data_IF_316484862946
#
_entry.id   IF_316484862946
#
_cell.length_a   1.000
_cell.length_b   1.000
_cell.length_c   1.000
_cell.angle_alpha   90.00
_cell.angle_beta   90.00
_cell.angle_gamma   90.00
#
_symmetry.space_group_name_H-M   'P 1'
#
loop_
_entity.id
_entity.type
_entity.pdbx_description
1 polymer ?
#
# COMPACT_ATOMS: atom_id res chain seq x y z
N UNK A 1 -3.70 -63.06 16.57
CA UNK A 1 -2.77 -62.08 16.19
C UNK A 1 -2.89 -60.52 16.04
N UNK A 2 -2.71 -60.01 17.07
CA UNK A 2 -3.14 -58.29 17.44
C UNK A 2 -2.43 -57.62 16.33
N UNK A 3 -3.61 -56.99 15.84
CA UNK A 3 -3.46 -55.96 15.23
C UNK A 3 -2.74 -54.74 16.13
N UNK A 4 -1.61 -54.16 15.11
CA UNK A 4 -1.24 -53.09 16.66
C UNK A 4 -1.85 -51.90 15.69
N UNK A 5 -1.61 -50.96 16.91
CA UNK A 5 -1.92 -49.44 16.44
C UNK A 5 -0.99 -48.57 15.19
N UNK A 6 -2.38 -49.11 13.59
CA UNK A 6 -1.10 -48.03 12.87
C UNK A 6 -2.05 -46.86 12.81
N UNK A 7 -2.31 -45.88 12.81
CA UNK A 7 -1.49 -45.05 13.07
C UNK A 7 -1.99 -43.07 12.79
N UNK A 8 -2.52 -42.80 13.79
CA UNK A 8 -2.64 -41.51 14.38
C UNK A 8 -1.02 -40.67 13.60
N UNK A 9 0.18 -41.21 14.21
CA UNK A 9 1.68 -40.99 13.57
C UNK A 9 1.73 -40.66 12.17
N UNK A 10 0.92 -41.24 11.08
CA UNK A 10 1.52 -41.37 9.42
C UNK A 10 0.08 -40.32 9.17
N UNK A 11 -1.12 -39.69 9.79
CA UNK A 11 -2.06 -38.89 9.76
C UNK A 11 -1.57 -37.33 9.41
N UNK A 12 -0.49 -37.53 10.18
CA UNK A 12 -0.58 -36.01 9.69
C UNK A 12 1.33 -35.76 9.34
N UNK A 13 1.83 -37.04 8.85
CA UNK A 13 3.31 -36.73 8.72
C UNK A 13 3.43 -35.71 7.71
N UNK A 14 2.98 -35.25 6.32
CA UNK A 14 3.26 -34.01 5.90
C UNK A 14 2.74 -33.14 6.75
N UNK A 15 1.93 -33.01 7.27
CA UNK A 15 1.94 -31.36 8.36
C UNK A 15 2.97 -31.20 9.02
N UNK A 16 3.67 -32.32 9.76
CA UNK A 16 5.00 -32.80 10.69
C UNK A 16 6.51 -32.14 9.81
N UNK A 17 6.26 -32.35 8.31
CA UNK A 17 7.24 -32.50 7.67
C UNK A 17 7.34 -30.79 7.60
N UNK A 18 6.04 -30.05 7.03
CA UNK A 18 5.92 -28.68 6.34
C UNK A 18 6.75 -28.63 7.32
N UNK A 19 5.79 -27.98 9.22
CA UNK A 19 6.27 -27.77 10.18
C UNK A 19 7.43 -27.76 10.82
N UNK A 20 8.77 -28.80 10.80
CA UNK A 20 9.54 -29.30 10.86
C UNK A 20 10.65 -28.51 9.98
N UNK A 21 10.43 -28.24 8.29
CA UNK A 21 11.13 -27.34 7.44
C UNK A 21 10.88 -25.81 8.00
N UNK A 22 9.85 -25.87 8.59
CA UNK A 22 9.60 -23.85 9.02
C UNK A 22 10.35 -23.57 10.36
N UNK A 23 10.62 -24.69 11.49
CA UNK A 23 11.33 -24.57 12.27
C UNK A 23 13.10 -24.64 12.29
N UNK A 24 13.16 -25.40 11.27
CA UNK A 24 14.87 -25.67 10.77
C UNK A 24 15.24 -24.56 10.06
N UNK A 25 14.45 -24.16 9.20
CA UNK A 25 14.85 -22.48 8.54
C UNK A 25 14.20 -21.53 8.81
N UNK A 26 14.56 -20.66 10.00
CA UNK A 26 13.37 -19.50 10.44
C UNK A 26 13.87 -18.12 9.91
N UNK A 27 14.59 -18.53 8.87
CA UNK A 27 15.08 -17.35 7.92
C UNK A 27 14.51 -17.39 6.89
N UNK A 28 13.39 -18.16 6.49
CA UNK A 28 12.87 -18.18 5.16
C UNK A 28 11.25 -17.13 5.40
N UNK A 29 12.33 -16.19 4.13
CA UNK A 29 11.52 -14.60 3.32
C UNK A 29 10.49 -14.76 2.51
N UNK A 30 10.05 -16.28 1.56
CA UNK A 30 9.62 -16.12 0.30
C UNK A 30 9.02 -17.99 0.33
N UNK A 31 7.43 -17.62 0.17
CA UNK A 31 6.99 -18.92 -0.15
C UNK A 31 6.43 -19.28 -1.55
N UNK A 32 6.19 -19.98 -2.04
CA UNK A 32 5.86 -20.36 -3.72
C UNK A 32 5.26 -21.91 -3.23
N UNK A 33 3.72 -21.82 -4.44
CA UNK A 33 3.51 -23.06 -4.58
C UNK A 33 3.89 -23.59 -5.82
N UNK A 34 4.61 -24.79 -5.87
CA UNK A 34 5.80 -25.32 -6.83
C UNK A 34 4.88 -26.26 -7.66
N UNK A 35 5.10 -26.36 -8.94
CA UNK A 35 4.34 -27.79 -10.06
C UNK A 35 5.51 -28.40 -9.68
N UNK A 36 5.34 -30.00 -9.50
CA UNK A 36 6.09 -30.95 -9.43
C UNK A 36 7.42 -30.94 -10.43
N UNK A 37 6.88 -30.69 -11.72
CA UNK A 37 7.71 -30.88 -12.51
C UNK A 37 9.28 -30.36 -12.57
N UNK A 38 8.75 -28.68 -11.67
CA UNK A 38 9.70 -27.78 -11.46
C UNK A 38 10.75 -27.54 -11.13
N UNK A 39 10.53 -29.01 -9.64
CA UNK A 39 11.68 -29.07 -8.37
C UNK A 39 13.01 -29.08 -9.09
N UNK A 40 13.25 -30.04 -10.00
CA UNK A 40 14.56 -30.10 -10.80
C UNK A 40 15.25 -29.13 -11.53
N UNK A 41 14.57 -28.14 -11.89
CA UNK A 41 15.19 -26.96 -12.06
C UNK A 41 15.54 -25.91 -11.30
N UNK A 42 15.01 -25.82 -10.45
CA UNK A 42 15.07 -25.46 -9.38
C UNK A 42 16.19 -25.44 -8.45
N UNK A 43 16.63 -27.05 -8.25
CA UNK A 43 17.51 -27.55 -7.45
C UNK A 43 18.99 -27.27 -8.87
N UNK A 44 18.42 -27.48 -9.87
CA UNK A 44 19.92 -26.89 -10.89
C UNK A 44 20.06 -25.69 -11.06
N UNK A 45 19.40 -24.87 -10.84
CA UNK A 45 19.85 -23.36 -10.34
C UNK A 45 20.76 -22.97 -8.97
N UNK A 46 20.02 -23.74 -7.72
CA UNK A 46 20.66 -23.76 -6.58
C UNK A 46 22.09 -24.02 -6.91
N UNK A 47 22.55 -24.55 -7.95
CA UNK A 47 23.65 -25.12 -8.16
C UNK A 47 24.53 -26.48 -7.41
N UNK A 48 23.19 -27.21 -7.74
CA UNK A 48 23.52 -28.98 -7.18
C UNK A 48 24.05 -29.45 -8.44
N UNK A 49 25.27 -29.15 -8.91
CA UNK A 49 25.78 -30.72 -9.66
C UNK A 49 25.54 -32.00 -8.94
N UNK A 50 25.03 -32.92 -10.24
CA UNK A 50 24.54 -34.33 -10.01
C UNK A 50 25.65 -34.88 -9.28
N UNK A 51 27.03 -34.85 -8.37
CA UNK A 51 27.87 -35.56 -8.23
C UNK A 51 27.48 -36.17 -6.84
N UNK A 52 26.24 -36.12 -5.85
CA UNK A 52 25.95 -36.28 -4.83
C UNK A 52 24.48 -36.21 -4.32
N UNK A 53 23.56 -36.95 -5.00
CA UNK A 53 22.68 -37.53 -4.72
C UNK A 53 22.26 -39.23 -4.46
N UNK A 54 21.87 -39.26 -3.11
CA UNK A 54 21.52 -40.48 -2.89
C UNK A 54 20.54 -40.49 -3.56
N UNK A 55 20.27 -42.05 -4.47
CA UNK A 55 18.77 -42.27 -5.24
C UNK A 55 17.99 -42.73 -4.00
N UNK A 56 17.34 -41.49 -3.86
CA UNK A 56 15.67 -42.12 -3.28
C UNK A 56 14.98 -41.32 -4.00
N UNK A 57 13.80 -42.34 -5.01
CA UNK A 57 13.19 -41.48 -5.66
C UNK A 57 12.23 -41.34 -5.02
N UNK A 58 11.89 -40.21 -4.31
CA UNK A 58 11.01 -39.53 -3.79
C UNK A 58 11.48 -37.85 -3.83
N UNK A 59 9.81 -37.67 -4.56
CA UNK A 59 9.89 -36.13 -4.76
C UNK A 59 9.62 -35.47 -3.61
N UNK A 60 10.99 -34.73 -3.25
CA UNK A 60 10.52 -33.98 -2.37
C UNK A 60 9.66 -33.24 -2.11
N UNK A 61 8.65 -33.13 -1.56
CA UNK A 61 7.03 -32.45 -1.02
C UNK A 61 7.29 -31.06 -1.09
N UNK A 62 8.78 -30.70 -0.26
CA UNK A 62 9.32 -29.10 0.00
C UNK A 62 10.45 -29.31 -0.66
N UNK A 63 10.86 -28.07 -1.31
CA UNK A 63 11.98 -27.41 -1.38
C UNK A 63 12.51 -26.46 -0.77
N UNK A 64 13.81 -26.07 0.19
CA UNK A 64 13.96 -25.32 0.95
C UNK A 64 15.35 -24.92 1.13
N UNK A 65 16.03 -23.73 0.16
CA UNK A 65 17.16 -23.35 -0.39
C UNK A 65 17.06 -21.69 -0.03
N UNK A 66 18.54 -21.04 0.41
CA UNK A 66 18.08 -19.67 0.23
C UNK A 66 16.97 -18.74 0.64
N UNK A 67 16.78 -19.75 1.80
CA UNK A 67 15.22 -19.30 2.71
C UNK A 67 13.98 -19.01 1.83
N UNK A 68 14.36 -19.86 1.13
CA UNK A 68 12.81 -19.32 -0.01
C UNK A 68 12.43 -21.25 0.00
N UNK A 69 10.86 -21.23 0.41
CA UNK A 69 10.08 -22.76 0.65
C UNK A 69 9.41 -22.61 -0.75
N UNK A 70 9.44 -24.04 -1.56
CA UNK A 70 8.85 -24.45 -2.41
C UNK A 70 7.52 -25.30 -1.87
N UNK A 71 6.17 -25.24 -1.77
CA UNK A 71 5.10 -26.41 -1.83
C UNK A 71 5.04 -27.15 -3.17
N UNK A 72 4.91 -28.67 -3.02
CA UNK A 72 4.03 -29.03 -4.57
C UNK A 72 3.10 -28.80 -4.03
N UNK A 73 2.51 -28.51 -5.37
CA UNK A 73 0.86 -28.45 -5.69
C UNK A 73 0.09 -29.46 -5.17
N UNK A 74 1.08 -31.10 -6.16
CA UNK A 74 0.00 -32.26 -5.45
C UNK A 74 -0.26 -32.44 -3.92
N UNK A 75 -0.02 -31.59 -3.09
CA UNK A 75 -0.24 -32.18 -1.67
C UNK A 75 -0.57 -31.09 -1.02
N UNK A 76 -0.71 -29.81 -1.29
CA UNK A 76 -1.49 -28.86 -1.11
C UNK A 76 -3.03 -28.54 -0.14
N UNK A 77 -3.75 -29.53 -1.08
CA UNK A 77 -5.00 -29.79 -0.74
C UNK A 77 -5.01 -31.00 0.72
N UNK A 78 -4.30 -31.74 0.90
CA UNK A 78 -3.99 -32.41 1.74
C UNK A 78 -3.75 -31.86 3.22
N UNK A 79 -2.28 -31.44 2.38
CA UNK A 79 -1.68 -30.53 3.71
C UNK A 79 -2.58 -29.29 4.68
N UNK A 80 -3.47 -28.63 3.21
CA UNK A 80 -4.26 -27.20 4.18
C UNK A 80 -5.33 -27.89 4.51
N UNK A 81 -6.41 -29.70 4.56
CA UNK A 81 -7.05 -29.95 5.40
C UNK A 81 -6.58 -30.23 7.06
N UNK A 82 -5.26 -30.86 6.87
CA UNK A 82 -4.71 -31.23 7.50
C UNK A 82 -4.56 -30.20 9.04
N UNK A 83 -3.73 -29.26 8.03
CA UNK A 83 -3.25 -28.30 9.31
C UNK A 83 -4.40 -27.45 9.40
N UNK A 84 -6.12 -27.39 8.65
CA UNK A 84 -7.04 -26.58 9.39
C UNK A 84 -7.60 -27.38 10.77
N UNK A 85 -7.77 -28.78 10.69
CA UNK A 85 -7.63 -29.72 11.45
C UNK A 85 -6.98 -29.34 13.11
N UNK A 86 -5.93 -29.83 12.57
CA UNK A 86 -4.73 -29.87 13.97
C UNK A 86 -4.59 -28.19 14.48
N UNK A 87 -5.12 -27.22 13.83
CA UNK A 87 -5.05 -26.14 13.87
C UNK A 87 -6.54 -25.80 15.13
N UNK A 88 -7.69 -25.93 14.76
CA UNK A 88 -9.12 -26.36 14.99
C UNK A 88 -9.07 -27.22 16.52
N UNK A 89 -8.37 -28.32 16.82
CA UNK A 89 -7.68 -28.76 17.52
C UNK A 89 -7.10 -28.29 18.69
N UNK A 90 -5.98 -27.69 18.46
CA UNK A 90 -5.77 -26.62 19.33
C UNK A 90 -6.09 -25.81 19.69
N UNK A 91 -6.39 -24.99 18.86
CA UNK A 91 -7.95 -24.03 19.55
C UNK A 91 -8.73 -24.16 20.33
N UNK A 92 -9.13 -25.66 20.38
CA UNK A 92 -10.30 -26.04 21.48
C UNK A 92 -9.34 -26.29 22.50
N UNK A 93 -8.51 -26.88 22.75
CA UNK A 93 -7.88 -27.01 23.68
C UNK A 93 -7.12 -26.03 24.67
N UNK A 94 -6.45 -24.98 24.03
CA UNK A 94 -6.47 -23.78 24.38
C UNK A 94 -7.78 -23.18 25.12
N UNK A 95 -8.85 -23.00 24.84
CA UNK A 95 -9.98 -22.35 24.54
C UNK A 95 -10.62 -23.46 26.42
N UNK A 96 -10.60 -24.48 26.00
CA UNK A 96 -10.87 -25.58 27.77
C UNK A 96 -9.74 -25.31 28.43
N UNK A 97 -8.53 -24.57 28.04
CA UNK A 97 -7.86 -24.43 29.46
C UNK A 97 -8.34 -23.03 30.30
N UNK A 98 -8.62 -21.81 28.96
CA UNK A 98 -8.99 -20.68 29.22
C UNK A 98 -9.84 -20.53 30.47
N UNK A 99 -10.80 -21.31 30.04
CA UNK A 99 -12.11 -21.64 30.99
C UNK A 99 -11.77 -22.30 32.46
N UNK A 100 -10.90 -23.25 32.38
CA UNK A 100 -10.28 -23.52 33.59
C UNK A 100 -9.97 -22.61 34.59
N UNK A 101 -8.98 -21.85 33.83
CA UNK A 101 -8.04 -21.11 35.08
C UNK A 101 -9.12 -19.52 35.25
N UNK A 102 -9.75 -19.00 34.78
CA UNK A 102 -10.54 -17.82 35.28
C UNK A 102 -10.95 -17.86 36.57
N UNK A 103 -11.11 -19.53 37.45
CA UNK A 103 -11.88 -19.38 38.60
C UNK A 103 -10.49 -19.52 39.99
N UNK A 104 -8.95 -19.79 39.35
CA UNK A 104 -8.17 -19.95 40.38
C UNK A 104 -7.02 -19.12 40.61
N UNK A 105 -6.47 -18.41 39.44
CA UNK A 105 -5.46 -17.74 39.67
C UNK A 105 -5.05 -16.57 39.36
N UNK A 106 -5.62 -15.50 39.71
CA UNK A 106 -5.26 -13.94 39.89
C UNK A 106 -3.93 -14.01 40.68
N UNK A 107 -3.10 -14.01 40.23
CA UNK A 107 -1.29 -13.71 40.33
C UNK A 107 -0.21 -14.04 40.84
N UNK A 108 0.49 -13.90 39.55
CA UNK A 108 1.85 -14.50 38.96
C UNK A 108 1.88 -15.42 38.12
N UNK A 109 2.51 -15.65 36.96
CA UNK A 109 2.90 -16.00 35.90
C UNK A 109 3.88 -15.17 35.10
N UNK A 110 5.24 -15.40 35.17
CA UNK A 110 6.09 -14.51 34.44
C UNK A 110 6.35 -16.06 33.26
N UNK A 111 6.65 -14.97 31.82
CA UNK A 111 7.02 -15.09 30.68
C UNK A 111 7.62 -16.60 30.47
N UNK A 112 6.80 -17.47 30.47
CA UNK A 112 7.02 -18.45 29.39
C UNK A 112 5.48 -19.25 28.86
N UNK A 113 5.51 -19.48 27.19
CA UNK A 113 4.63 -19.62 26.57
C UNK A 113 3.66 -21.39 26.92
N UNK A 114 2.58 -20.82 27.30
CA UNK A 114 1.99 -22.03 28.26
C UNK A 114 1.76 -23.26 26.42
N UNK A 115 1.95 -24.68 26.74
CA UNK A 115 2.30 -25.67 25.64
C UNK A 115 1.26 -25.31 24.74
N UNK A 116 -0.33 -25.22 25.23
CA UNK A 116 -1.65 -25.06 23.93
C UNK A 116 -1.11 -23.11 23.78
N UNK A 117 -1.18 -22.13 24.13
CA UNK A 117 -0.89 -21.01 23.07
C UNK A 117 0.48 -21.46 22.17
N UNK A 118 1.50 -22.26 22.16
CA UNK A 118 2.77 -22.55 21.30
C UNK A 118 2.32 -23.11 20.20
N UNK A 119 1.33 -24.32 20.52
CA UNK A 119 0.70 -24.97 19.94
C UNK A 119 -0.08 -24.45 19.02
N UNK A 120 -1.18 -23.49 19.59
CA UNK A 120 -2.06 -22.65 18.67
C UNK A 120 -1.28 -21.66 17.58
N UNK A 121 0.35 -21.57 18.17
CA UNK A 121 0.62 -20.25 17.61
C UNK A 121 1.65 -21.09 16.33
N UNK A 122 1.82 -22.08 16.25
CA UNK A 122 2.52 -22.95 15.39
C UNK A 122 1.72 -23.58 14.10
N UNK A 123 0.60 -23.82 14.57
CA UNK A 123 -0.72 -24.75 14.08
C UNK A 123 -0.95 -23.40 12.89
N UNK A 124 -1.36 -22.27 13.62
CA UNK A 124 -1.93 -21.34 13.26
C UNK A 124 -0.98 -21.06 12.16
N UNK A 125 -0.06 -20.55 11.88
CA UNK A 125 1.42 -20.24 10.93
C UNK A 125 1.29 -21.16 10.28
N UNK A 126 0.59 -22.82 10.09
CA UNK A 126 0.64 -23.47 9.10
C UNK A 126 -0.16 -23.32 7.75
N UNK A 127 -1.48 -23.11 9.00
CA UNK A 127 -2.56 -22.53 8.25
C UNK A 127 -2.67 -21.64 7.50
N UNK A 128 -2.35 -21.05 7.89
CA UNK A 128 -2.28 -19.15 7.37
C UNK A 128 -0.91 -19.00 6.21
N UNK A 129 -0.17 -20.32 6.40
CA UNK A 129 1.17 -19.85 4.83
C UNK A 129 0.60 -20.22 4.02
N UNK A 130 -0.22 -21.52 4.03
CA UNK A 130 -1.49 -22.04 3.13
C UNK A 130 -2.85 -21.71 2.70
N UNK A 131 -3.75 -21.08 3.33
CA UNK A 131 -4.53 -20.22 3.71
C UNK A 131 -4.72 -19.01 4.00
N UNK A 132 -4.04 -17.95 3.45
CA UNK A 132 -4.08 -16.75 4.29
C UNK A 132 -5.35 -15.88 4.72
N UNK A 133 -6.23 -16.06 4.22
CA UNK A 133 -7.59 -15.67 4.39
C UNK A 133 -8.27 -16.22 5.79
N UNK A 134 -7.96 -17.34 6.40
CA UNK A 134 -8.39 -18.01 7.45
C UNK A 134 -8.38 -17.12 8.79
N UNK A 135 -9.51 -16.51 8.77
CA UNK A 135 -9.79 -15.59 10.14
C UNK A 135 -9.91 -16.03 11.11
N UNK A 136 -10.57 -16.90 11.54
CA UNK A 136 -10.09 -17.72 12.61
C UNK A 136 -8.85 -17.97 13.34
N UNK A 137 -7.63 -18.24 12.50
CA UNK A 137 -6.06 -18.18 12.89
C UNK A 137 -5.87 -17.19 13.39
N UNK A 138 -6.03 -15.87 12.80
CA UNK A 138 -5.81 -14.50 12.21
C UNK A 138 -6.19 -14.14 13.84
N UNK A 139 -7.61 -14.16 14.15
CA UNK A 139 -8.25 -13.65 15.54
C UNK A 139 -7.87 -14.50 16.68
N UNK A 140 -7.46 -15.86 16.86
CA UNK A 140 -6.95 -16.86 17.56
C UNK A 140 -5.35 -16.15 18.31
N UNK A 141 -4.67 -15.71 16.97
CA UNK A 141 -2.77 -15.01 16.82
C UNK A 141 -3.63 -13.96 18.00
N UNK A 142 -4.69 -13.19 17.19
CA UNK A 142 -4.54 -11.91 18.25
C UNK A 142 -4.95 -12.05 19.28
N UNK A 143 -5.69 -13.03 20.12
CA UNK A 143 -6.02 -13.41 21.52
C UNK A 143 -4.95 -13.38 22.36
N UNK A 144 -3.87 -14.35 21.35
CA UNK A 144 -2.37 -14.58 22.39
C UNK A 144 -2.04 -13.32 22.82
N UNK A 145 -1.74 -12.66 21.37
CA UNK A 145 -1.00 -11.46 21.28
C UNK A 145 -1.31 -10.18 22.26
N UNK A 146 -2.19 -9.94 22.15
CA UNK A 146 -3.07 -9.27 23.09
C UNK A 146 -2.65 -9.44 24.44
N UNK A 147 -1.99 -10.34 25.03
CA UNK A 147 -1.50 -10.69 26.46
C UNK A 147 0.15 -11.07 26.26
N UNK A 148 0.31 -10.00 25.20
CA UNK A 148 1.86 -10.63 25.45
C UNK A 148 2.40 -8.81 25.58
N UNK A 149 3.33 -8.88 26.38
CA UNK A 149 4.11 -7.47 26.27
C UNK A 149 5.47 -7.37 25.71
N UNK A 150 6.00 -7.88 24.94
CA UNK A 150 7.17 -7.75 24.87
C UNK A 150 7.47 -7.73 23.02
N UNK A 151 7.89 -6.63 22.55
CA UNK A 151 8.01 -6.36 21.22
C UNK A 151 8.45 -7.10 20.18
N UNK A 152 9.19 -8.43 20.59
CA UNK A 152 10.00 -9.45 19.84
C UNK A 152 8.56 -9.93 19.00
N UNK A 153 7.44 -10.15 20.06
CA UNK A 153 6.57 -11.11 19.86
C UNK A 153 5.65 -10.20 18.77
N UNK A 154 5.37 -9.05 18.43
CA UNK A 154 4.79 -8.52 17.61
C UNK A 154 5.73 -8.28 15.91
N UNK A 155 7.29 -8.36 16.81
CA UNK A 155 8.35 -8.30 15.47
C UNK A 155 8.06 -9.54 14.70
N UNK A 156 7.68 -10.19 15.48
CA UNK A 156 7.72 -12.15 14.70
C UNK A 156 6.76 -12.51 13.95
N UNK A 157 5.78 -12.05 14.71
CA UNK A 157 4.43 -11.56 13.91
C UNK A 157 4.73 -10.82 12.56
N UNK A 158 4.97 -9.52 12.34
CA UNK A 158 5.44 -8.77 11.43
C UNK A 158 6.05 -9.95 10.35
N UNK A 159 7.19 -10.68 10.79
CA UNK A 159 7.36 -11.40 9.89
C UNK A 159 6.79 -12.53 9.46
N UNK A 160 6.08 -13.22 10.20
CA UNK A 160 5.37 -14.24 9.33
C UNK A 160 3.94 -13.62 8.69
N UNK A 161 3.52 -11.81 9.01
CA UNK A 161 2.57 -11.72 8.03
C UNK A 161 2.96 -10.95 6.91
N UNK A 162 4.80 -10.68 6.90
CA UNK A 162 5.42 -10.26 5.37
C UNK A 162 5.79 -11.83 4.95
N UNK A 163 5.91 -12.66 5.04
CA UNK A 163 6.31 -13.83 4.89
C UNK A 163 4.90 -14.73 3.83
N UNK A 164 4.03 -14.48 4.73
CA UNK A 164 2.37 -14.35 4.06
C UNK A 164 1.95 -14.02 2.83
N UNK A 165 2.50 -12.63 3.08
CA UNK A 165 2.22 -11.51 1.79
C UNK A 165 3.40 -12.34 0.51
N UNK A 166 4.88 -12.33 0.88
CA UNK A 166 5.30 -13.10 -0.48
C UNK A 166 4.53 -13.89 -1.54
N UNK A 167 3.61 -14.63 -0.77
CA UNK A 167 2.94 -15.43 -1.39
C UNK A 167 1.45 -14.91 -1.82
N UNK A 168 0.71 -14.46 -1.20
CA UNK A 168 -0.57 -13.44 -1.31
C UNK A 168 -0.29 -12.35 -0.83
N UNK A 169 -0.30 -11.28 -2.04
CA UNK A 169 0.21 -10.07 -1.57
C UNK A 169 -1.14 -9.11 -1.70
N UNK A 170 -2.15 -9.49 -2.07
CA UNK A 170 -3.63 -9.14 -1.64
C UNK A 170 -4.22 -9.30 -0.95
N UNK A 171 -4.01 -10.17 -0.08
CA UNK A 171 -4.39 -11.13 1.66
C UNK A 171 -5.12 -9.42 1.91
N UNK A 172 -6.28 -9.56 1.90
CA UNK A 172 -6.52 -8.32 3.10
C UNK A 172 -6.89 -8.23 4.42
N UNK A 173 -7.03 -10.12 4.65
CA UNK A 173 -6.94 -10.12 6.48
C UNK A 173 -6.06 -10.44 7.03
N UNK A 174 -4.13 -10.73 5.83
CA UNK A 174 -3.05 -10.09 5.82
C UNK A 174 -2.49 -8.71 6.54
N UNK A 175 -3.21 -8.03 5.90
CA UNK A 175 -3.57 -6.60 5.64
C UNK A 175 -3.78 -5.73 6.66
N UNK A 176 -5.14 -6.53 7.11
CA UNK A 176 -5.97 -6.05 7.83
C UNK A 176 -4.84 -6.19 10.05
N UNK A 177 -4.58 -7.35 9.54
CA UNK A 177 -3.49 -8.04 10.61
C UNK A 177 -2.44 -7.40 10.96
N UNK A 178 -1.96 -6.72 10.14
CA UNK A 178 -0.74 -6.23 10.28
C UNK A 178 -0.91 -4.67 10.86
N UNK A 179 -1.96 -3.98 10.32
CA UNK A 179 -2.55 -2.88 11.02
C UNK A 179 -2.77 -3.03 12.22
N UNK A 180 -3.15 -4.34 12.56
CA UNK A 180 -3.69 -4.16 14.00
C UNK A 180 -2.35 -4.61 14.97
N UNK A 181 -0.95 -5.26 14.49
CA UNK A 181 0.07 -5.64 15.25
C UNK A 181 0.94 -3.94 15.00
N UNK A 182 0.44 -2.99 14.28
CA UNK A 182 1.09 -1.84 13.99
C UNK A 182 0.72 -0.54 15.30
N UNK A 183 -0.72 -0.93 15.24
CA UNK A 183 -1.46 -0.23 16.17
C UNK A 183 -1.30 -0.76 17.61
N UNK A 184 -0.63 -1.74 17.79
CA UNK A 184 -1.16 -2.44 19.26
C UNK A 184 0.69 -2.27 19.79
N UNK A 185 1.72 -2.02 18.93
CA UNK A 185 2.97 -1.56 18.77
C UNK A 185 3.05 -0.09 19.44
N UNK A 186 2.44 0.95 18.36
CA UNK A 186 2.28 2.47 18.49
C UNK A 186 1.61 2.60 19.95
N UNK A 187 0.70 1.76 20.66
CA UNK A 187 0.29 1.82 21.95
C UNK A 187 0.85 1.69 22.95
N UNK A 188 2.22 0.69 22.87
CA UNK A 188 3.39 0.03 23.97
C UNK A 188 4.59 0.29 23.59
N UNK A 189 5.28 0.66 22.44
CA UNK A 189 6.63 1.03 22.13
C UNK A 189 7.23 2.52 21.61
N UNK A 190 8.12 2.77 22.14
CA UNK A 190 8.40 4.28 21.34
C UNK A 190 9.59 3.73 19.75
N UNK A 191 9.03 2.26 19.63
CA UNK A 191 10.04 1.94 18.31
C UNK A 191 9.04 2.18 16.67
N UNK A 192 8.16 3.04 17.17
CA UNK A 192 7.49 3.05 16.13
C UNK A 192 8.24 3.41 14.54
N UNK A 193 8.85 4.49 14.60
CA UNK A 193 9.52 5.42 13.64
C UNK A 193 10.03 4.21 12.40
N UNK A 194 10.92 3.18 12.93
CA UNK A 194 11.79 2.37 12.64
C UNK A 194 11.13 1.71 12.05
N UNK A 195 9.68 1.23 12.55
CA UNK A 195 8.47 -0.12 12.20
C UNK A 195 8.02 0.24 11.02
N UNK A 196 7.64 1.70 11.19
CA UNK A 196 6.70 2.50 9.61
C UNK A 196 7.75 2.72 8.82
N UNK A 197 8.88 2.80 8.50
CA UNK A 197 9.79 2.61 7.52
C UNK A 197 10.37 1.06 7.10
N UNK A 198 10.19 0.33 7.79
CA UNK A 198 10.31 -1.41 7.43
C UNK A 198 8.65 -1.76 6.30
N UNK A 199 7.83 -0.90 7.07
CA UNK A 199 6.60 -1.45 6.49
C UNK A 199 6.64 -0.45 5.37
N UNK A 200 6.68 0.33 5.26
CA UNK A 200 6.75 1.28 2.98
C UNK A 200 8.08 0.64 2.66
N UNK A 201 8.53 0.06 3.12
CA UNK A 201 9.46 -0.65 2.20
C UNK A 201 8.85 -2.46 1.71
N UNK A 202 8.58 -2.57 2.49
CA UNK A 202 7.67 -4.19 2.46
C UNK A 202 6.35 -3.76 1.41
N UNK A 203 5.69 -2.71 1.92
CA UNK A 203 4.58 -2.10 0.60
C UNK A 203 5.11 -1.86 -1.10
N UNK A 204 6.66 -1.05 -1.32
CA UNK A 204 6.95 -0.89 -2.15
C UNK A 204 7.90 -2.07 -2.80
N UNK A 205 8.57 -3.03 -2.11
CA UNK A 205 8.87 -4.50 -2.66
C UNK A 205 7.64 -5.33 -3.22
N UNK A 206 6.25 -4.68 -2.46
CA UNK A 206 5.63 -5.98 -2.81
C UNK A 206 4.58 -5.52 -4.34
N UNK A 207 4.51 -3.70 -4.32
CA UNK A 207 4.35 -3.21 -4.93
C UNK A 207 5.11 -3.35 -6.61
N UNK A 208 6.22 -3.76 -6.59
CA UNK A 208 7.52 -3.97 -7.64
C UNK A 208 6.63 -5.61 -8.28
N UNK A 209 6.36 -6.59 -7.33
CA UNK A 209 6.12 -7.67 -7.98
C UNK A 209 4.72 -8.05 -7.89
N UNK A 210 3.55 -7.28 -7.51
CA UNK A 210 2.55 -7.51 -8.00
C UNK A 210 1.55 -5.74 -8.18
N UNK A 211 1.36 -6.22 -9.25
CA UNK A 211 0.98 -4.88 -10.42
C UNK A 211 -0.57 -4.40 -9.78
N UNK A 212 -0.93 -3.00 -9.58
CA UNK A 212 -2.14 -2.82 -9.18
C UNK A 212 -2.53 -3.65 -7.76
N UNK A 213 -1.72 -3.26 -6.82
CA UNK A 213 -2.29 -4.27 -5.64
C UNK A 213 -2.44 -2.48 -4.96
N UNK A 214 -3.87 -2.51 -4.95
CA UNK A 214 -4.44 -1.03 -4.24
C UNK A 214 -4.53 -1.48 -2.49
N UNK A 215 -4.18 -2.64 -1.96
CA UNK A 215 -4.34 -3.40 -0.38
C UNK A 215 -2.84 -2.81 0.13
N UNK A 216 -2.05 -2.90 -0.58
CA UNK A 216 -0.80 -2.48 -0.11
C UNK A 216 -0.64 -0.96 -0.07
N UNK A 217 -1.04 -0.59 -1.10
CA UNK A 217 -1.09 1.34 -1.26
C UNK A 217 -2.05 1.91 -0.27
N UNK A 218 -2.99 1.05 0.00
CA UNK A 218 -4.11 1.50 0.39
C UNK A 218 -3.49 1.48 2.70
N UNK A 219 -3.07 0.26 2.23
CA UNK A 219 -1.63 -0.10 3.74
C UNK A 219 -0.75 1.08 4.21
N UNK A 220 0.19 1.58 3.32
CA UNK A 220 0.66 2.59 3.01
C UNK A 220 0.26 3.77 3.20
N UNK A 221 -0.82 4.17 2.67
CA UNK A 221 -1.81 5.77 3.06
C UNK A 221 -1.59 5.91 4.39
N UNK A 222 -2.22 4.67 5.01
CA UNK A 222 -2.38 4.74 6.24
C UNK A 222 -1.47 4.85 7.49
N UNK A 223 -0.27 3.91 7.08
CA UNK A 223 1.22 4.24 8.03
C UNK A 223 0.93 6.03 7.85
N UNK A 224 0.93 6.88 7.12
CA UNK A 224 1.00 8.28 7.34
C UNK A 224 0.53 9.07 8.49
N UNK A 225 -0.67 8.20 9.12
CA UNK A 225 -0.69 8.94 10.50
C UNK A 225 -0.13 8.79 11.30
N UNK A 226 0.99 7.78 10.64
CA UNK A 226 2.06 7.37 12.07
C UNK A 226 3.56 7.72 11.81
N UNK A 227 3.66 9.00 10.70
CA UNK A 227 4.27 9.18 10.27
C UNK A 227 5.21 10.55 10.97
N UNK A 228 6.13 10.97 11.04
CA UNK A 228 6.60 12.56 11.23
C UNK A 228 6.63 12.98 9.89
N UNK A 229 6.78 14.51 10.32
CA UNK A 229 6.91 15.34 8.93
C UNK A 229 7.83 15.22 8.08
N UNK A 230 9.27 14.49 8.73
CA UNK A 230 10.33 14.39 8.28
C UNK A 230 10.42 13.35 7.40
N UNK A 231 9.34 12.00 7.77
CA UNK A 231 9.45 10.63 7.14
C UNK A 231 8.48 11.14 5.92
N UNK A 232 7.59 11.91 6.23
CA UNK A 232 6.33 12.19 4.88
C UNK A 232 7.17 13.08 3.78
N UNK A 233 8.03 14.28 4.35
CA UNK A 233 9.10 14.53 3.24
C UNK A 233 10.25 13.30 2.81
N UNK A 234 10.45 12.45 3.42
CA UNK A 234 11.47 11.38 2.53
C UNK A 234 11.04 10.47 1.69
N UNK A 235 9.24 10.09 2.33
CA UNK A 235 8.78 9.39 1.18
C UNK A 235 7.79 10.08 0.12
N UNK A 236 7.80 10.94 0.22
CA UNK A 236 7.56 11.99 -0.98
C UNK A 236 8.52 11.99 -2.10
N UNK A 237 10.00 12.74 -1.51
CA UNK A 237 11.37 12.15 -2.23
C UNK A 237 10.94 10.83 -2.79
N UNK A 238 11.29 9.61 -2.11
CA UNK A 238 11.51 8.08 -2.59
C UNK A 238 10.69 7.74 -3.62
N UNK A 239 9.23 7.93 -3.31
CA UNK A 239 8.14 8.12 -4.16
C UNK A 239 8.34 8.77 -5.96
N UNK A 240 9.08 9.09 -5.75
CA UNK A 240 8.96 10.60 -6.73
C UNK A 240 9.64 9.60 -8.45
N UNK A 241 10.37 8.44 -8.17
CA UNK A 241 10.95 7.76 -9.01
C UNK A 241 9.84 6.77 -9.52
N UNK A 242 9.13 6.59 -8.34
CA UNK A 242 8.12 5.23 -8.71
C UNK A 242 7.31 5.98 -9.31
N UNK A 243 6.16 7.27 -8.99
CA UNK A 243 5.44 7.70 -9.91
C UNK A 243 5.88 8.05 -11.11
N UNK A 244 7.25 8.43 -11.84
CA UNK A 244 7.74 9.02 -13.09
C UNK A 244 7.33 7.72 -13.94
N UNK A 245 8.25 6.57 -12.90
CA UNK A 245 8.21 5.43 -14.16
C UNK A 245 6.80 4.52 -14.21
N UNK A 246 5.75 4.99 -12.98
CA UNK A 246 4.61 4.49 -13.09
C UNK A 246 3.13 5.47 -13.23
N UNK A 247 2.98 6.51 -14.42
CA UNK A 247 2.21 7.50 -14.29
C UNK A 247 0.84 6.71 -14.80
N UNK A 248 0.63 5.10 -15.19
CA UNK A 248 -0.54 5.41 -14.74
C UNK A 248 -0.71 4.37 -13.61
N UNK A 249 -0.03 3.93 -12.54
CA UNK A 249 -0.56 4.01 -11.28
C UNK A 249 -0.82 5.02 -10.47
N UNK A 250 -2.20 5.48 -10.59
CA UNK A 250 -3.24 6.17 -9.93
C UNK A 250 -2.90 5.92 -7.99
N UNK A 251 -2.96 4.49 -7.69
CA UNK A 251 -2.72 4.14 -6.42
C UNK A 251 -1.14 4.73 -5.98
N UNK A 252 -0.42 4.89 -6.91
CA UNK A 252 0.76 5.85 -6.01
C UNK A 252 0.51 6.99 -6.29
N UNK A 253 -0.10 7.55 -7.02
CA UNK A 253 -0.51 9.25 -6.62
C UNK A 253 -1.58 9.63 -5.75
N UNK A 254 -2.15 8.67 -5.53
CA UNK A 254 -3.21 8.45 -4.42
C UNK A 254 -2.85 8.56 -3.01
N UNK A 255 -1.07 8.19 -2.81
CA UNK A 255 -0.08 7.71 -1.91
C UNK A 255 0.54 9.42 -1.60
N UNK A 256 0.82 9.93 -2.80
CA UNK A 256 1.52 11.02 -3.37
C UNK A 256 0.69 12.02 -2.67
N UNK A 257 -0.68 12.41 -2.80
CA UNK A 257 -1.95 12.94 -2.38
C UNK A 257 -2.06 12.82 -0.60
N UNK A 258 -1.67 11.72 -0.19
CA UNK A 258 -1.98 11.69 1.36
C UNK A 258 -1.25 11.87 1.82
N UNK A 259 0.41 11.97 1.36
CA UNK A 259 1.68 12.46 2.24
C UNK A 259 1.46 13.76 2.11
N UNK A 260 0.90 14.54 0.80
CA UNK A 260 0.87 16.28 0.97
C UNK A 260 -0.29 16.78 1.72
N UNK A 261 -1.21 16.28 2.09
CA UNK A 261 -2.27 16.44 2.96
C UNK A 261 -1.53 16.55 4.39
N UNK A 262 -0.89 15.61 4.62
CA UNK A 262 0.01 15.46 5.86
C UNK A 262 0.74 16.30 5.94
N UNK A 263 1.46 17.18 5.29
CA UNK A 263 2.57 18.35 5.27
C UNK A 263 1.19 19.91 5.35
N UNK A 264 0.19 19.69 4.85
CA UNK A 264 -0.62 20.78 5.29
C UNK A 264 -1.41 20.73 6.74
N UNK A 265 -1.79 19.46 6.63
CA UNK A 265 -2.35 18.81 8.21
C UNK A 265 -1.13 19.50 9.54
N UNK A 266 0.33 19.75 9.39
CA UNK A 266 0.98 20.13 10.75
C UNK A 266 1.19 21.85 10.22
N UNK A 267 0.31 22.92 9.34
CA UNK A 267 0.32 24.06 9.36
C UNK A 267 -0.82 24.86 10.46
N UNK A 268 -1.71 23.34 10.93
CA UNK A 268 -3.19 23.49 12.06
C UNK A 268 -2.56 23.75 13.06
N UNK A 269 -1.63 23.32 13.16
CA UNK A 269 -1.28 22.67 14.67
C UNK A 269 -1.01 23.76 15.59
N UNK A 270 -1.07 24.04 16.73
CA UNK A 270 -0.45 25.39 17.36
C UNK A 270 0.62 25.84 17.55
N UNK A 271 1.54 26.54 16.79
CA UNK A 271 2.99 26.59 17.10
C UNK A 271 3.43 26.78 15.56
N UNK A 272 2.76 26.72 14.94
CA UNK A 272 3.53 26.35 13.22
C UNK A 272 4.46 28.19 13.05
N UNK A 273 5.53 27.46 12.52
CA UNK A 273 6.60 28.77 12.46
C UNK A 273 6.14 29.22 11.26
N UNK A 274 6.63 30.76 10.70
CA UNK A 274 6.80 31.35 9.11
C UNK A 274 7.71 30.15 8.57
N UNK A 275 8.58 29.64 9.42
CA UNK A 275 9.70 28.81 8.20
C UNK A 275 8.86 27.41 7.98
N UNK A 276 7.95 27.18 8.75
CA UNK A 276 6.68 25.57 8.28
C UNK A 276 6.18 25.72 7.14
N UNK A 277 5.30 27.22 7.47
CA UNK A 277 4.71 27.65 6.25
C UNK A 277 5.89 27.60 4.64
N UNK A 278 6.61 28.70 4.47
CA UNK A 278 7.53 28.55 3.37
C UNK A 278 7.73 27.61 3.18
N UNK A 279 8.19 26.51 3.89
CA UNK A 279 8.89 25.27 3.39
C UNK A 279 7.51 24.44 2.49
N UNK A 280 6.60 23.88 3.15
CA UNK A 280 5.59 23.54 2.96
C UNK A 280 5.03 24.44 1.50
N UNK A 281 4.95 25.39 1.50
CA UNK A 281 4.90 26.39 -0.22
C UNK A 281 5.91 25.70 -1.01
N UNK A 282 7.03 25.65 -0.98
CA UNK A 282 8.15 25.37 -1.65
C UNK A 282 7.47 23.67 -2.23
N UNK A 283 7.47 22.66 -1.18
CA UNK A 283 7.42 21.40 -1.84
C UNK A 283 6.21 21.22 -2.38
N UNK A 284 5.26 22.28 -2.25
CA UNK A 284 3.80 22.37 -3.03
C UNK A 284 4.36 22.51 -4.58
N UNK A 285 5.39 24.04 -4.14
CA UNK A 285 5.37 24.77 -5.93
C UNK A 285 6.21 23.47 -6.70
N UNK A 286 7.42 22.68 -6.25
CA UNK A 286 7.68 21.44 -6.85
C UNK A 286 7.21 20.49 -7.20
N UNK A 287 6.52 20.20 -6.48
CA UNK A 287 5.38 18.90 -7.15
C UNK A 287 4.28 19.25 -8.44
N UNK A 288 4.11 20.46 -8.13
CA UNK A 288 3.02 21.53 -9.40
C UNK A 288 4.72 21.61 -10.51
N UNK A 289 5.48 21.83 -10.70
CA UNK A 289 6.62 21.95 -11.43
C UNK A 289 7.01 20.37 -11.92
N UNK A 290 7.15 19.83 -10.95
CA UNK A 290 7.44 17.81 -11.56
C UNK A 290 5.94 17.45 -12.19
N UNK A 291 4.79 17.62 -12.01
CA UNK A 291 3.52 17.41 -12.34
C UNK A 291 3.18 17.88 -13.80
N UNK A 292 3.67 19.16 -14.21
CA UNK A 292 3.93 19.72 -15.34
C UNK A 292 4.88 18.86 -16.22
N UNK A 293 6.08 18.65 -15.74
CA UNK A 293 7.19 17.75 -16.70
C UNK A 293 6.33 16.58 -17.06
N UNK A 294 5.97 16.02 -16.21
CA UNK A 294 5.11 14.38 -16.39
C UNK A 294 4.25 14.79 -17.44
N UNK A 295 3.18 15.67 -17.43
CA UNK A 295 2.15 15.71 -18.40
C UNK A 295 2.65 16.12 -19.80
N UNK A 296 3.83 16.64 -19.86
CA UNK A 296 4.50 17.24 -21.29
C UNK A 296 5.12 15.94 -21.92
N UNK A 297 5.75 15.34 -20.56
CA UNK A 297 6.43 13.83 -21.26
C UNK A 297 5.29 12.84 -21.36
N UNK A 298 4.13 12.87 -20.27
CA UNK A 298 3.48 11.80 -20.55
C UNK A 298 2.20 12.09 -21.06
N UNK A 299 2.12 12.18 -22.27
CA UNK A 299 0.79 12.86 -22.94
C UNK A 299 -0.79 11.71 -23.07
N UNK A 300 -1.43 12.49 -22.87
CA UNK A 300 -2.72 11.70 -22.67
C UNK A 300 -3.46 10.86 -20.98
N UNK A 301 -2.44 11.41 -20.15
CA UNK A 301 -2.47 10.66 -18.85
C UNK A 301 -3.37 11.39 -17.97
N UNK A 302 -4.79 11.14 -18.33
CA UNK A 302 -6.01 11.33 -16.97
C UNK A 302 -5.11 11.41 -15.68
N UNK A 303 -4.40 10.54 -15.23
CA UNK A 303 -3.79 10.33 -13.80
C UNK A 303 -3.00 11.71 -13.04
N UNK A 304 -2.26 12.05 -14.60
CA UNK A 304 -1.63 13.17 -14.11
C UNK A 304 -2.65 14.78 -14.06
N UNK A 305 -3.39 14.31 -14.83
CA UNK A 305 -4.55 15.43 -14.96
C UNK A 305 -5.60 16.05 -13.22
N UNK A 306 -5.34 14.61 -12.75
CA UNK A 306 -6.07 14.38 -12.13
C UNK A 306 -5.14 14.93 -10.38
N UNK A 307 -3.91 14.38 -10.38
CA UNK A 307 -2.77 14.83 -9.73
C UNK A 307 -2.75 16.79 -9.80
N UNK A 308 -2.91 16.90 -11.03
CA UNK A 308 -2.86 18.16 -11.10
C UNK A 308 -4.09 18.73 -10.70
N UNK A 309 -5.28 19.04 -10.96
CA UNK A 309 -6.41 19.05 -10.19
C UNK A 309 -6.18 19.44 -9.11
N UNK A 310 -5.97 18.25 -7.83
CA UNK A 310 -5.61 18.24 -6.65
C UNK A 310 -4.69 19.05 -6.26
N UNK A 311 -3.12 19.40 -6.55
CA UNK A 311 -2.35 20.18 -6.55
C UNK A 311 -3.01 21.81 -6.32
N UNK A 312 -3.56 22.07 -7.74
CA UNK A 312 -4.29 23.33 -7.66
C UNK A 312 -5.38 23.50 -6.54
N UNK A 313 -6.27 22.77 -6.63
CA UNK A 313 -7.15 22.98 -5.89
C UNK A 313 -6.60 23.66 -4.38
N UNK A 314 -5.67 23.14 -3.83
CA UNK A 314 -4.85 23.06 -2.58
C UNK A 314 -4.01 24.09 -2.48
N UNK A 315 -3.51 24.76 -3.64
CA UNK A 315 -2.24 25.62 -4.33
C UNK A 315 -3.37 26.88 -3.46
N UNK A 316 -4.55 27.08 -4.20
CA UNK A 316 -5.67 27.93 -4.30
C UNK A 316 -6.25 28.37 -2.71
N UNK A 317 -6.54 27.26 -1.86
CA UNK A 317 -7.12 27.44 -1.19
C UNK A 317 -5.64 27.54 0.25
N UNK A 318 -4.55 26.95 0.70
CA UNK A 318 -3.52 27.34 1.39
C UNK A 318 -2.56 28.43 0.97
N UNK A 319 -2.48 28.40 -0.30
CA UNK A 319 -1.19 29.74 -0.39
C UNK A 319 -1.30 30.51 -1.29
N UNK A 320 -2.64 31.15 -2.06
CA UNK A 320 -2.86 31.63 -2.79
C UNK A 320 -3.81 32.73 -2.40
N UNK A 321 -4.66 32.65 -1.56
CA UNK A 321 -5.91 33.12 -0.92
C UNK A 321 -5.25 33.74 -0.01
N UNK A 322 -5.30 34.70 0.47
CA UNK A 322 -4.76 35.37 1.41
C UNK A 322 -5.91 35.21 2.58
N UNK A 323 -5.94 33.87 3.28
CA UNK A 323 -6.09 33.73 4.71
C UNK A 323 -5.98 34.84 6.00
N UNK A 324 -6.38 35.72 6.08
CA UNK A 324 -6.19 36.37 7.56
C UNK A 324 -7.00 35.27 8.40
N UNK A 325 -6.33 35.12 9.75
CA UNK A 325 -7.15 34.15 10.43
C UNK A 325 -8.61 33.86 10.85
N UNK A 326 -9.69 34.61 9.82
CA UNK A 326 -10.91 34.58 10.12
C UNK A 326 -11.79 33.11 8.75
N UNK A 327 -12.38 32.05 9.76
CA UNK A 327 -12.80 31.04 8.85
C UNK A 327 -13.38 31.49 7.41
N UNK A 328 -13.71 30.69 6.23
CA UNK A 328 -14.10 30.85 4.95
C UNK A 328 -16.10 30.85 5.28
N UNK A 329 -16.39 32.32 5.06
CA UNK A 329 -17.71 32.75 4.62
C UNK A 329 -17.53 32.63 3.32
N UNK A 330 -18.27 31.59 2.43
CA UNK A 330 -19.20 31.82 1.45
C UNK A 330 -19.16 33.18 0.94
N UNK A 331 -17.96 33.69 -0.21
CA UNK A 331 -18.39 34.75 -1.26
C UNK A 331 -17.71 35.99 -1.63
N UNK A 332 -16.48 36.13 -0.70
CA UNK A 332 -15.76 36.96 -0.91
C UNK A 332 -14.97 37.14 -1.67
N UNK A 333 -14.65 38.19 -2.90
CA UNK A 333 -13.65 38.20 -4.39
C UNK A 333 -11.92 37.66 -3.74
N UNK A 334 -11.95 37.06 -4.24
CA UNK A 334 -10.43 36.88 -4.08
C UNK A 334 -9.87 38.22 -4.68
N UNK A 335 -8.84 38.49 -3.53
CA UNK A 335 -7.69 39.87 -4.25
C UNK A 335 -7.02 38.85 -5.03
N UNK A 336 -6.19 39.36 -6.33
CA UNK A 336 -5.52 38.92 -6.92
C UNK A 336 -4.47 39.06 -5.91
N UNK A 337 -3.62 38.05 -5.47
CA UNK A 337 -2.22 38.37 -5.17
C UNK A 337 -1.17 38.25 -6.30
N UNK A 338 -0.35 38.49 -6.51
CA UNK A 338 0.83 38.58 -7.58
C UNK A 338 1.29 36.84 -7.65
N UNK A 339 0.81 36.03 -6.95
CA UNK A 339 1.56 34.69 -6.83
C UNK A 339 0.31 34.22 -7.22
N UNK A 340 -0.93 34.19 -7.45
CA UNK A 340 -2.02 33.82 -7.97
C UNK A 340 -2.03 34.40 -9.74
N UNK A 341 -1.66 35.51 -9.78
CA UNK A 341 -1.37 35.70 -11.25
C UNK A 341 -0.19 35.16 -12.67
N UNK A 342 0.58 34.54 -11.47
CA UNK A 342 2.15 33.93 -11.81
C UNK A 342 1.08 32.44 -11.98
N UNK A 343 0.90 31.81 -10.82
CA UNK A 343 -0.25 30.27 -11.29
C UNK A 343 -0.86 30.28 -12.48
N UNK A 344 -2.05 31.40 -12.66
CA UNK A 344 -2.99 31.42 -13.71
C UNK A 344 -2.03 31.59 -14.98
N UNK A 345 -0.95 32.55 -15.53
CA UNK A 345 0.09 32.78 -16.23
C UNK A 345 0.56 30.78 -16.91
N UNK A 346 1.04 30.41 -15.97
CA UNK A 346 1.74 29.04 -15.90
C UNK A 346 0.28 27.72 -16.46
N UNK A 347 -0.63 27.76 -15.66
CA UNK A 347 -2.02 27.00 -16.12
C UNK A 347 -2.43 26.87 -17.76
N UNK A 348 -2.31 28.63 -18.34
CA UNK A 348 -2.73 28.80 -19.39
C UNK A 348 -1.35 28.30 -20.62
N UNK A 349 -0.34 28.73 -20.06
CA UNK A 349 0.93 27.76 -20.93
C UNK A 349 0.62 26.58 -20.83
N UNK A 350 0.33 25.67 -20.03
CA UNK A 350 -0.01 24.24 -20.20
C UNK A 350 -0.92 24.10 -20.46
N UNK A 351 -2.25 25.00 -20.63
CA UNK A 351 -3.14 24.29 -21.48
C UNK A 351 -2.82 24.56 -22.86
N UNK A 352 -1.89 25.33 -23.30
CA UNK A 352 -1.70 26.14 -24.85
C UNK A 352 -0.87 24.68 -25.35
N UNK A 353 0.14 24.22 -24.54
CA UNK A 353 1.19 23.68 -25.20
C UNK A 353 0.62 22.36 -25.00
N UNK A 354 -0.40 22.06 -24.68
CA UNK A 354 -1.04 20.37 -24.35
C UNK A 354 -2.34 20.11 -25.26
N UNK A 355 -2.81 21.60 -25.84
CA UNK A 355 -3.92 21.59 -27.33
C UNK A 355 -2.95 21.20 -28.52
N UNK A 356 -1.68 21.64 -28.24
CA UNK A 356 -0.75 22.08 -29.49
C UNK A 356 0.34 20.79 -30.10
N UNK A 357 0.04 19.81 -29.19
CA UNK A 357 0.88 18.56 -29.51
C UNK A 357 0.82 17.67 -30.63
N UNK A 358 1.78 17.58 -31.30
CA UNK A 358 1.61 17.38 -32.84
C UNK A 358 1.67 15.73 -32.59
N UNK A 359 0.67 15.79 -33.76
CA UNK A 359 -0.39 13.75 -34.05
C UNK A 359 1.41 13.19 -34.20
N UNK A 360 1.10 12.43 -32.99
CA UNK A 360 2.75 11.13 -33.76
C UNK A 360 1.67 10.17 -33.07
N UNK A 361 2.19 8.98 -33.77
CA UNK A 361 1.43 7.47 -33.99
C UNK A 361 1.74 6.96 -32.52
N UNK A 362 1.87 7.51 -31.48
CA UNK A 362 2.10 6.21 -30.01
C UNK A 362 1.30 7.32 -29.34
N UNK A 363 1.20 8.52 -29.22
CA UNK A 363 0.61 9.32 -27.93
C UNK A 363 -1.08 9.45 -28.57
N UNK A 364 -1.48 9.85 -27.19
CA UNK A 364 -2.82 10.27 -27.16
C UNK A 364 -3.24 11.72 -26.85
N UNK A 365 -2.86 12.61 -27.76
CA UNK A 365 -3.12 13.74 -28.00
C UNK A 365 -4.26 14.22 -27.99
N UNK A 366 -5.51 13.51 -28.43
CA UNK A 366 -6.87 13.76 -28.32
C UNK A 366 -7.47 13.52 -26.90
N UNK A 367 -6.36 12.67 -25.87
CA UNK A 367 -6.75 12.70 -24.73
C UNK A 367 -6.34 13.53 -23.73
N UNK A 368 -4.65 14.21 -24.07
CA UNK A 368 -4.80 15.22 -23.52
C UNK A 368 -5.41 16.20 -23.97
N UNK A 369 -5.68 16.83 -25.19
CA UNK A 369 -6.16 17.93 -25.34
C UNK A 369 -7.92 17.84 -24.22
N UNK A 370 -8.29 17.12 -24.58
CA UNK A 370 -9.35 16.80 -23.67
C UNK A 370 -9.02 17.09 -22.49
N UNK A 371 -8.56 16.41 -21.54
CA UNK A 371 -7.90 16.18 -20.25
C UNK A 371 -7.51 17.63 -19.52
N UNK A 372 -6.26 18.01 -20.95
CA UNK A 372 -6.59 19.82 -20.28
C UNK A 372 -7.70 20.23 -20.41
N UNK A 373 -8.61 20.49 -21.37
CA UNK A 373 -9.80 21.84 -21.34
C UNK A 373 -10.81 21.02 -20.05
N UNK A 374 -10.51 19.69 -20.12
CA UNK A 374 -11.58 19.70 -18.51
C UNK A 374 -11.14 20.47 -17.28
N UNK A 375 -9.84 20.23 -17.21
CA UNK A 375 -8.63 20.61 -16.17
C UNK A 375 -9.41 22.06 -15.85
N UNK A 376 -8.75 22.78 -17.28
CA UNK A 376 -8.93 24.46 -17.21
C UNK A 376 -10.70 25.19 -16.68
N UNK A 377 -11.32 24.35 -18.02
CA UNK A 377 -12.68 24.37 -17.08
C UNK A 377 -13.26 24.36 -16.15
N UNK A 378 -12.66 23.00 -15.34
CA UNK A 378 -12.78 23.29 -13.78
C UNK A 378 -12.31 24.17 -12.71
N UNK A 379 -10.91 24.71 -13.33
CA UNK A 379 -10.29 25.37 -12.63
C UNK A 379 -10.67 26.91 -12.84
N UNK A 380 -11.73 27.14 -13.57
CA UNK A 380 -12.74 28.41 -13.63
C UNK A 380 -13.59 28.75 -12.67
N UNK A 381 -13.73 27.43 -12.09
CA UNK A 381 -14.80 27.28 -11.18
C UNK A 381 -14.35 27.76 -9.89
N UNK A 382 -13.07 27.80 -9.71
CA UNK A 382 -12.34 27.76 -7.86
C UNK A 382 -11.78 29.24 -8.37
N UNK A 383 -11.33 29.77 -9.38
CA UNK A 383 -10.71 31.32 -9.84
C UNK A 383 -11.67 32.05 -10.78
N UNK A 384 -12.65 32.59 -10.58
CA UNK A 384 -13.77 32.98 -11.78
C UNK A 384 -13.12 34.38 -12.43
N UNK A 385 -12.09 34.99 -12.36
CA UNK A 385 -11.04 36.01 -12.62
C UNK A 385 -10.06 34.57 -14.07
N UNK A 386 -9.73 33.53 -13.65
CA UNK A 386 -9.32 32.86 -14.65
C UNK A 386 -9.39 33.06 -15.97
N UNK A 387 -11.27 32.96 -16.01
CA UNK A 387 -11.91 33.14 -17.23
C UNK A 387 -11.96 34.24 -18.47
N UNK A 388 -11.78 35.15 -17.60
CA UNK A 388 -11.10 36.40 -17.97
C UNK A 388 -9.96 36.50 -18.56
N UNK A 389 -8.85 36.38 -18.20
CA UNK A 389 -7.66 36.06 -18.51
C UNK A 389 -7.15 35.24 -19.57
N UNK A 390 -8.41 33.72 -19.90
CA UNK A 390 -8.42 32.59 -20.97
C UNK A 390 -8.57 33.58 -22.14
N UNK A 391 -10.13 34.62 -22.38
CA UNK A 391 -10.45 35.10 -23.26
C UNK A 391 -9.41 36.31 -23.86
N UNK A 392 -8.53 36.71 -22.92
CA UNK A 392 -7.77 37.86 -23.03
C UNK A 392 -6.00 37.65 -23.61
N UNK A 393 -5.51 35.73 -23.17
CA UNK A 393 -4.54 35.62 -23.49
C UNK A 393 -4.84 34.39 -24.65
N UNK A 394 -5.48 33.99 -24.87
CA UNK A 394 -5.99 32.26 -26.13
C UNK A 394 -6.87 32.94 -26.80
N UNK A 395 -7.46 34.17 -26.51
CA UNK A 395 -8.37 34.87 -27.38
C UNK A 395 -9.41 33.76 -27.59
N UNK A 396 -10.73 34.67 -28.44
CA UNK A 396 -11.68 33.86 -28.16
C UNK A 396 -11.75 32.54 -29.37
N UNK A 397 -10.98 32.85 -30.07
CA UNK A 397 -11.40 31.12 -31.09
C UNK A 397 -10.83 30.04 -30.00
N UNK A 398 -9.54 30.09 -29.80
CA UNK A 398 -8.82 28.99 -29.03
C UNK A 398 -9.71 28.97 -27.54
N UNK A 399 -10.72 29.66 -27.09
CA UNK A 399 -11.22 29.34 -25.91
C UNK A 399 -12.62 28.86 -26.24
N UNK A 400 -13.38 28.55 -27.43
CA UNK A 400 -14.05 28.15 -28.53
C UNK A 400 -13.29 26.48 -28.87
N UNK A 401 -12.29 26.25 -29.55
CA UNK A 401 -12.04 24.90 -29.18
C UNK A 401 -11.76 24.56 -27.95
N UNK A 402 -11.76 24.91 -27.24
CA UNK A 402 -11.28 23.87 -26.03
C UNK A 402 -13.11 23.91 -25.48
N UNK A 403 -14.34 24.43 -25.62
CA UNK A 403 -14.98 24.08 -25.23
C UNK A 403 -15.54 23.15 -25.97
N UNK A 404 -15.43 23.11 -27.80
CA UNK A 404 -15.85 22.21 -28.24
C UNK A 404 -15.23 20.72 -28.48
N UNK A 405 -13.93 20.55 -27.78
CA UNK A 405 -13.13 19.49 -27.17
C UNK A 405 -13.92 18.84 -26.28
N UNK A 406 -14.15 19.66 -25.21
CA UNK A 406 -14.94 18.96 -24.03
C UNK A 406 -16.39 18.18 -24.92
N UNK A 407 -17.27 19.56 -25.43
CA UNK A 407 -18.40 19.09 -26.51
C UNK A 407 -18.73 17.71 -27.31
N UNK A 408 -17.64 17.70 -28.04
CA UNK A 408 -17.36 16.18 -28.71
C UNK A 408 -17.37 15.05 -27.77
N UNK A 409 -16.27 15.30 -26.71
CA UNK A 409 -16.17 13.94 -25.68
C UNK A 409 -16.84 13.77 -25.08
N UNK A 410 -17.34 14.82 -24.09
CA UNK A 410 -17.82 14.60 -22.68
C UNK A 410 -19.19 15.92 -22.70
N UNK A 411 -20.03 15.73 -23.46
CA UNK A 411 -21.17 16.80 -23.42
C UNK A 411 -21.75 16.67 -22.24
N UNK A 412 -22.10 16.32 -21.29
CA UNK A 412 -22.91 16.05 -19.90
C UNK A 412 -21.93 16.43 -19.10
N UNK A 413 -20.39 16.50 -18.72
CA UNK A 413 -19.82 17.67 -18.07
C UNK A 413 -19.56 19.33 -18.65
N UNK A 414 -19.86 18.94 -20.16
CA UNK A 414 -19.35 20.73 -20.47
C UNK A 414 -21.14 21.21 -19.72
N UNK A 415 -21.88 20.65 -19.71
CA UNK A 415 -23.29 21.57 -19.48
C UNK A 415 -22.79 21.39 -17.96
N UNK A 416 -22.18 20.82 -16.83
CA UNK A 416 -22.28 20.65 -15.41
C UNK A 416 -21.02 21.40 -15.10
N UNK A 417 -20.40 21.90 -16.07
CA UNK A 417 -18.73 22.73 -15.84
C UNK A 417 -19.27 24.08 -16.31
N UNK A 418 -20.08 24.52 -17.42
CA UNK A 418 -20.16 25.75 -17.58
C UNK A 418 -21.44 26.47 -17.03
N UNK A 419 -22.71 25.73 -16.39
CA UNK A 419 -23.46 25.57 -15.66
C UNK A 419 -23.50 25.71 -14.15
N UNK A 420 -23.53 26.73 -13.64
CA UNK A 420 -23.71 27.41 -12.39
C UNK A 420 -24.49 28.44 -12.06
#
# INVERSE_FOLDING_TARGET
MKQGPSSEDDCFSLLKQFEHVLESDPLIDEVGFIHPSQFTMLDKEAGFSNEFQPNNGTSSKFWNQDHKLGISTDILVQLCKDAKHVFLLALQEYKSHGNACDESQIKNISCSPCIPESDVMKHSQSVLLLSSDFGTAWNARKLILSKKDHLSAFTEELRLSGLILSNSPKSESTWSHRRWIIKMISQSFSTLQEIITKESELVESIGERSKMNYRAWHHRCWLVSYMTIEQVIQELNKSKRWAGLHVADSSCFHYRRRLMLKILESLYVKGSSAYDKTEARKIWKEELDWNEELVERYVGREALWLHRRFLSLNWIMYFACNHSDASPETGESIIMNEEIAIFIDNEIRLLDSSMTVPDTKFEDFQAQALHAAVYTLWLTKSIPVLWRMLEEKLGTEKVKCVLNTIAQERPSLLHHLVNV
#
